data_IF_893199133065
#
_entry.id   IF_893199133065
#
_cell.length_a   1.000
_cell.length_b   1.000
_cell.length_c   1.000
_cell.angle_alpha   90.00
_cell.angle_beta   90.00
_cell.angle_gamma   90.00
#
_symmetry.space_group_name_H-M   'P 1'
#
loop_
_entity.id
_entity.type
_entity.pdbx_description
1 polymer ?
#
# COMPACT_ATOMS: atom_id res chain seq x y z
N UNK A 1 -11.55 0.48 3.28
CA UNK A 1 -9.65 -0.43 2.65
C UNK A 1 -8.67 0.20 1.89
N UNK A 2 -9.23 0.90 0.40
CA UNK A 2 -7.82 1.80 -0.32
C UNK A 2 -7.40 2.59 0.45
N UNK A 3 -7.78 3.33 1.62
CA UNK A 3 -6.52 4.06 2.65
C UNK A 3 -5.66 2.80 3.26
N UNK A 4 -6.17 1.77 3.64
CA UNK A 4 -5.31 0.64 4.05
C UNK A 4 -4.37 0.07 3.06
N UNK A 5 -4.78 0.15 1.75
CA UNK A 5 -3.82 -0.77 0.78
C UNK A 5 -2.81 0.91 0.47
N UNK A 6 -3.12 2.23 0.19
CA UNK A 6 -2.14 2.89 0.04
C UNK A 6 -1.32 3.42 0.93
N UNK A 7 -1.96 3.15 2.62
CA UNK A 7 -0.67 3.07 3.31
C UNK A 7 0.56 1.80 3.07
N UNK A 8 -0.33 0.63 2.84
CA UNK A 8 0.70 -0.34 3.07
C UNK A 8 1.75 -0.61 1.57
N UNK A 9 1.32 0.33 0.75
CA UNK A 9 2.29 0.43 -0.87
C UNK A 9 2.98 1.51 -0.36
N UNK A 10 2.72 2.54 0.00
CA UNK A 10 3.50 3.93 0.74
C UNK A 10 4.57 3.49 1.36
N UNK A 11 4.03 2.60 2.88
CA UNK A 11 5.55 1.97 3.51
C UNK A 11 6.44 1.06 3.01
N UNK A 12 5.55 0.38 1.56
CA UNK A 12 6.65 -0.65 1.22
C UNK A 12 7.65 0.33 0.31
N UNK A 13 7.48 1.32 -0.61
CA UNK A 13 8.14 1.82 -1.36
C UNK A 13 9.18 2.81 -0.06
N UNK A 14 8.99 3.39 0.89
CA UNK A 14 9.85 3.94 1.43
C UNK A 14 10.76 2.78 2.46
N UNK A 15 10.25 1.14 2.87
CA UNK A 15 11.29 0.42 3.25
C UNK A 15 12.66 -0.19 2.45
N UNK A 16 11.65 -0.02 0.87
CA UNK A 16 12.38 -0.79 -0.28
C UNK A 16 13.75 0.46 -0.33
N UNK A 17 13.62 1.64 0.34
CA UNK A 17 14.61 2.86 0.21
C UNK A 17 14.68 3.19 -1.00
N UNK A 18 13.42 3.18 -1.67
CA UNK A 18 12.93 3.64 -3.21
C UNK A 18 12.64 5.48 -3.16
N UNK A 19 12.05 5.92 -1.97
CA UNK A 19 12.34 7.27 -1.31
C UNK A 19 12.31 7.38 -0.27
N UNK A 20 12.76 8.51 0.43
CA UNK A 20 12.32 8.98 1.87
C UNK A 20 11.07 9.40 2.40
N UNK A 21 10.18 9.85 1.79
CA UNK A 21 8.86 9.77 1.77
C UNK A 21 7.95 9.51 0.68
N UNK A 22 6.50 9.40 0.92
CA UNK A 22 6.03 8.40 -0.63
C UNK A 22 4.24 8.90 0.15
N UNK A 23 3.84 9.55 -0.97
CA UNK A 23 2.28 10.13 -0.74
C UNK A 23 1.51 9.33 -1.73
N UNK A 24 0.36 8.52 -1.37
CA UNK A 24 -0.28 8.09 -2.54
C UNK A 24 -1.98 7.95 -2.68
N UNK A 25 -2.02 8.18 -3.70
CA UNK A 25 -3.43 9.32 -3.71
C UNK A 25 -4.57 7.81 -4.77
N UNK A 26 -5.90 7.30 -4.30
CA UNK A 26 -6.23 6.61 -5.05
C UNK A 26 -7.86 7.21 -5.05
N UNK A 27 -8.06 6.90 -6.33
CA UNK A 27 -9.83 7.69 -6.94
C UNK A 27 -10.31 6.12 -7.41
N UNK A 28 -11.75 6.40 -7.32
CA UNK A 28 -13.04 5.43 -7.72
C UNK A 28 -14.35 6.17 -7.83
N UNK A 29 -14.85 5.32 -8.91
CA UNK A 29 -16.17 5.67 -9.01
C UNK A 29 -16.85 4.48 -8.58
N UNK A 30 -18.23 4.93 -8.18
CA UNK A 30 -19.35 3.98 -7.67
C UNK A 30 -19.43 2.99 -8.84
N UNK A 31 -19.24 2.14 -8.83
CA UNK A 31 -19.87 1.07 -9.54
C UNK A 31 -18.32 0.47 -10.40
N UNK A 32 -17.35 1.08 -10.07
CA UNK A 32 -16.74 0.90 -11.04
C UNK A 32 -15.35 0.34 -10.12
N UNK A 33 -14.68 -1.08 -10.89
CA UNK A 33 -13.67 -1.91 -10.09
C UNK A 33 -12.25 -1.49 -9.85
N UNK A 34 -11.71 -1.17 -10.94
CA UNK A 34 -10.34 -0.29 -10.73
C UNK A 34 -9.97 1.14 -10.54
N UNK A 35 -9.39 1.32 -9.75
CA UNK A 35 -9.36 3.15 -9.34
C UNK A 35 -9.04 3.64 -10.74
N UNK A 36 -9.83 4.58 -10.85
CA UNK A 36 -9.77 6.09 -11.87
C UNK A 36 -8.58 6.27 -12.13
N UNK A 37 -7.31 6.62 -10.78
CA UNK A 37 -6.25 6.99 -10.92
C UNK A 37 -5.11 6.46 -9.49
N UNK A 38 -4.41 6.31 -9.52
CA UNK A 38 -3.43 6.02 -8.49
C UNK A 38 -1.84 7.06 -8.91
N UNK A 39 -2.18 7.70 -7.82
CA UNK A 39 -0.75 8.63 -8.32
C UNK A 39 -0.21 8.11 -6.68
N UNK A 40 1.12 8.67 -7.13
CA UNK A 40 2.52 9.01 -6.10
C UNK A 40 3.27 9.58 -6.14
N UNK A 41 3.37 10.16 -5.21
CA UNK A 41 4.36 11.97 -4.81
C UNK A 41 5.71 11.41 -3.85
N UNK A 42 6.45 11.29 -4.26
CA UNK A 42 7.88 11.40 -3.35
C UNK A 42 8.18 12.33 -2.71
N UNK A 43 7.68 13.22 -2.91
CA UNK A 43 8.00 14.80 -2.38
C UNK A 43 9.73 15.33 -2.76
N UNK A 44 10.12 14.77 -3.67
CA UNK A 44 11.28 15.23 -4.23
C UNK A 44 12.82 14.14 -3.37
N UNK A 45 12.26 13.24 -2.74
CA UNK A 45 12.96 12.45 -2.18
C UNK A 45 12.93 11.03 -3.01
N UNK A 46 12.23 10.81 -4.32
CA UNK A 46 12.34 9.35 -4.36
C UNK A 46 14.00 9.18 -5.64
N UNK A 47 14.24 7.95 -5.65
CA UNK A 47 15.51 7.48 -6.33
C UNK A 47 15.45 6.53 -7.51
N UNK A 48 13.61 6.71 -8.03
CA UNK A 48 13.35 5.93 -9.12
C UNK A 48 11.86 6.96 -9.56
N UNK A 49 11.60 6.82 -11.17
CA UNK A 49 10.52 7.35 -11.51
C UNK A 49 9.28 6.81 -10.96
N UNK A 50 8.86 8.32 -10.70
CA UNK A 50 6.98 8.38 -9.44
C UNK A 50 5.96 7.24 -10.93
N UNK A 51 6.11 7.58 -11.56
CA UNK A 51 5.47 7.01 -13.35
C UNK A 51 5.12 5.11 -13.11
N UNK A 52 6.68 5.06 -13.39
CA UNK A 52 7.23 3.68 -13.09
C UNK A 52 6.66 3.22 -11.90
N UNK A 53 6.92 3.76 -11.12
CA UNK A 53 6.81 3.48 -9.57
C UNK A 53 5.10 2.71 -9.28
N UNK A 54 4.33 4.09 -9.79
CA UNK A 54 2.98 3.95 -9.52
C UNK A 54 2.67 2.31 -10.36
N UNK A 55 3.15 2.33 -11.92
CA UNK A 55 2.90 1.18 -12.51
C UNK A 55 3.10 -0.26 -11.75
N UNK A 56 4.18 -0.11 -11.50
CA UNK A 56 4.99 -1.46 -10.78
C UNK A 56 3.57 -1.52 -9.36
N UNK A 57 3.81 -0.86 -8.45
CA UNK A 57 2.71 -0.61 -7.27
C UNK A 57 1.30 -1.69 -7.35
N UNK A 58 0.84 -1.26 -9.08
CA UNK A 58 -0.57 -1.54 -9.73
C UNK A 58 -0.26 -3.04 -10.01
N UNK A 59 0.93 -3.54 -10.63
CA UNK A 59 1.23 -4.94 -10.80
C UNK A 59 1.19 -5.67 -9.72
N UNK A 60 2.08 -5.05 -8.98
CA UNK A 60 2.07 -6.35 -7.60
C UNK A 60 0.79 -6.12 -6.75
N UNK A 61 0.05 -5.23 -6.40
CA UNK A 61 -1.01 -5.43 -5.90
C UNK A 61 -2.49 -5.23 -6.88
N UNK A 62 -3.21 -5.78 -6.62
CA UNK A 62 -5.03 -5.52 -7.50
C UNK A 62 -5.59 -4.73 -6.44
N UNK A 63 -5.32 -3.60 -7.00
CA UNK A 63 -6.16 -2.29 -6.46
C UNK A 63 -7.75 -1.80 -6.46
N UNK A 64 -7.94 -3.59 -6.69
CA UNK A 64 -9.65 -3.32 -6.94
C UNK A 64 -10.34 -3.62 -5.52
N UNK A 65 -11.50 -2.75 -4.78
CA UNK A 65 -12.25 -3.31 -3.62
C UNK A 65 -11.42 -4.84 -3.01
N UNK A 66 -11.98 -5.88 -4.35
CA UNK A 66 -11.72 -7.67 -3.75
C UNK A 66 -10.40 -7.80 -4.10
N UNK A 67 -9.65 -7.25 -4.50
CA UNK A 67 -8.31 -7.56 -4.66
C UNK A 67 -7.55 -7.32 -3.50
N UNK A 68 -8.04 -6.13 -2.77
CA UNK A 68 -7.39 -5.67 -1.18
C UNK A 68 -7.43 -6.16 -0.69
N UNK A 69 -8.72 -6.70 -0.71
CA UNK A 69 -9.36 -7.72 0.87
C UNK A 69 -9.50 -8.39 0.76
N UNK A 70 -8.49 -9.32 -0.60
CA UNK A 70 -8.23 -10.58 -0.24
C UNK A 70 -6.52 -10.58 -0.05
N UNK A 71 -6.25 -9.60 -0.33
CA UNK A 71 -4.36 -9.39 -0.52
C UNK A 71 -4.14 -9.21 1.37
N UNK A 72 -4.90 -8.24 1.70
CA UNK A 72 -4.65 -7.89 3.07
C UNK A 72 -5.61 -8.44 4.00
N UNK A 73 -6.20 -9.99 3.55
CA UNK A 73 -6.42 -11.00 4.42
C UNK A 73 -7.80 -10.09 5.19
N UNK A 74 -8.50 -8.91 4.83
CA UNK A 74 -9.51 -7.97 5.94
C UNK A 74 -10.81 -8.41 5.83
N UNK A 75 -11.55 -9.70 5.55
CA UNK A 75 -12.48 -10.68 5.71
C UNK A 75 -12.66 -11.07 7.27
N UNK A 76 -12.14 -10.25 8.07
CA UNK A 76 -11.62 -11.10 9.26
C UNK A 76 -12.07 -9.70 10.54
N UNK A 77 -12.91 -10.36 11.78
CA UNK A 77 -13.01 -9.69 13.23
C UNK A 77 -11.86 -9.04 14.07
N UNK A 78 -10.76 -8.16 12.86
CA UNK A 78 -9.48 -7.70 13.46
C UNK A 78 -9.56 -5.93 13.65
N UNK A 79 -10.73 -5.06 13.32
CA UNK A 79 -10.74 -3.61 13.70
C UNK A 79 -11.12 -3.25 14.74
N UNK A 80 -11.45 -3.75 15.98
CA UNK A 80 -11.90 -3.14 16.99
C UNK A 80 -10.51 -2.40 17.65
N UNK A 81 -9.38 -3.12 17.47
CA UNK A 81 -7.96 -2.79 18.13
C UNK A 81 -7.96 -1.18 17.60
N UNK A 82 -8.25 -0.76 15.99
CA UNK A 82 -7.82 0.10 15.38
C UNK A 82 -8.71 1.69 15.97
N UNK A 83 -9.77 1.50 16.06
CA UNK A 83 -10.65 2.37 16.91
C UNK A 83 -10.15 3.49 17.98
N UNK A 84 -9.21 2.65 18.39
CA UNK A 84 -8.17 3.95 19.17
C UNK A 84 -6.44 3.91 18.86
N UNK A 85 -6.30 5.07 18.92
CA UNK A 85 -4.91 5.09 18.98
C UNK A 85 -4.16 4.74 17.40
N UNK A 86 -4.90 5.28 16.40
CA UNK A 86 -4.60 5.48 15.17
C UNK A 86 -4.42 3.85 14.50
N UNK A 87 -4.78 4.42 13.51
CA UNK A 87 -4.82 2.74 12.48
C UNK A 87 -3.32 2.30 12.04
N UNK A 88 -2.62 3.23 11.86
CA UNK A 88 -1.03 3.42 11.16
C UNK A 88 -0.12 3.25 12.00
N UNK A 89 0.89 2.45 11.79
CA UNK A 89 2.23 2.85 12.77
C UNK A 89 2.40 1.81 13.31
N UNK A 90 1.52 0.82 13.76
CA UNK A 90 1.72 -0.05 14.65
C UNK A 90 2.08 -1.53 14.40
N UNK A 91 2.71 -2.23 14.84
CA UNK A 91 2.93 -3.60 14.53
C UNK A 91 2.30 -4.84 13.89
N UNK A 92 2.21 -5.28 12.98
CA UNK A 92 1.24 -6.36 12.45
C UNK A 92 1.66 -7.40 13.71
N UNK A 93 0.47 -7.69 14.11
CA UNK A 93 0.52 -8.70 15.02
C UNK A 93 0.04 -10.28 14.59
N UNK A 94 0.16 -11.18 15.29
CA UNK A 94 0.22 -12.57 15.20
C UNK A 94 -1.15 -13.14 14.91
N UNK A 95 -1.90 -12.63 15.61
CA UNK A 95 -3.88 -12.60 15.02
C UNK A 95 -4.06 -12.01 13.58
N UNK A 96 -3.23 -11.58 13.07
CA UNK A 96 -3.12 -10.88 11.23
C UNK A 96 -3.84 -9.30 11.80
N UNK A 97 -3.86 -8.92 12.86
CA UNK A 97 -4.52 -7.04 12.76
C UNK A 97 -3.37 -6.11 11.85
N UNK A 98 -3.24 -5.27 11.43
CA UNK A 98 -2.66 -4.17 10.92
C UNK A 98 -1.79 -5.00 10.03
N UNK A 99 -2.09 -5.79 8.86
CA UNK A 99 -2.03 -6.47 7.46
C UNK A 99 -1.36 -5.54 6.85
N UNK A 100 -1.67 -4.39 6.81
CA UNK A 100 -1.40 -3.09 5.91
C UNK A 100 -0.23 -2.58 6.78
N UNK A 101 0.60 -3.27 7.34
CA UNK A 101 1.57 -2.36 7.92
C UNK A 101 2.99 -3.34 7.77
N UNK A 102 2.46 -4.44 7.14
CA UNK A 102 3.95 -5.58 6.61
C UNK A 102 4.44 -4.71 5.43
N UNK A 103 5.60 -5.29 5.77
CA UNK A 103 6.96 -5.51 4.80
C UNK A 103 7.37 -6.05 3.55
N UNK A 104 5.87 -6.95 3.19
CA UNK A 104 5.89 -8.55 2.63
C UNK A 104 6.31 -8.00 1.12
N UNK A 105 6.74 -6.99 0.31
CA UNK A 105 6.37 -6.21 -0.80
C UNK A 105 8.16 -5.34 -1.14
N UNK A 106 9.01 -5.31 -0.02
CA UNK A 106 9.78 -4.57 -0.33
C UNK A 106 10.63 -5.54 -1.30
N UNK A 107 11.21 -7.16 -0.98
CA UNK A 107 11.91 -7.74 -2.07
C UNK A 107 11.31 -7.44 -3.50
N UNK A 108 10.24 -7.59 -3.56
CA UNK A 108 9.49 -7.66 -5.16
C UNK A 108 9.64 -6.23 -5.61
N UNK A 109 10.04 -5.24 -5.01
CA UNK A 109 10.02 -3.61 -5.76
C UNK A 109 11.60 -3.28 -5.27
N UNK A 110 12.52 -3.74 -5.16
CA UNK A 110 13.69 -4.13 -4.78
C UNK A 110 14.16 -4.33 -6.53
N UNK A 111 13.69 -5.83 -6.90
CA UNK A 111 13.78 -6.77 -8.00
C UNK A 111 13.55 -5.96 -8.77
N UNK A 112 12.12 -5.11 -8.84
CA UNK A 112 11.77 -3.94 -10.16
C UNK A 112 12.37 -2.93 -10.07
N UNK A 113 13.23 -2.49 -9.50
CA UNK A 113 14.13 -1.41 -9.74
C UNK A 113 15.63 -1.74 -9.78
N UNK A 114 16.12 -3.27 -9.47
CA UNK A 114 17.08 -3.47 -9.40
C UNK A 114 18.07 -2.66 -8.44
N UNK A 115 17.88 -2.45 -7.19
CA UNK A 115 18.53 -1.61 -6.06
C UNK A 115 18.78 -2.84 -4.68
#
# INVERSE_FOLDING_TARGET
SAAYAARYLAKNVVAAGLAGKCTIQLSYAIGVSKPLSVYVDTHGTGKVDEDKLSTVLQELMNLSPRGIREHLKLSRPIYARTAAYGHFGREPDGGGGFTWERLDLVGDLESAFDV
#
